data_IF_736094569412
#
_entry.id   IF_736094569412
#
_cell.length_a   1.000
_cell.length_b   1.000
_cell.length_c   1.000
_cell.angle_alpha   90.00
_cell.angle_beta   90.00
_cell.angle_gamma   90.00
#
_symmetry.space_group_name_H-M   'P 1'
#
loop_
_entity.id
_entity.type
_entity.pdbx_description
1 polymer ?
#
# COMPACT_ATOMS: atom_id res chain seq x y z
N UNK A 1 11.86 -4.45 -16.00
CA UNK A 1 12.36 -4.80 -14.48
C UNK A 1 13.56 -4.19 -13.98
N UNK A 2 13.39 -3.38 -13.20
CA UNK A 2 14.77 -2.66 -12.79
C UNK A 2 15.03 -3.59 -11.49
N UNK A 3 16.28 -4.42 -11.75
CA UNK A 3 16.82 -4.60 -10.64
C UNK A 3 17.50 -3.73 -10.12
N UNK A 4 17.17 -3.49 -9.27
CA UNK A 4 17.59 -2.01 -7.41
C UNK A 4 18.95 -3.12 -7.15
N UNK A 5 19.97 -2.85 -7.47
CA UNK A 5 21.19 -3.31 -6.18
C UNK A 5 20.50 -2.76 -4.90
N UNK A 6 20.75 -3.88 -3.98
CA UNK A 6 20.50 -4.32 -2.88
C UNK A 6 21.65 -3.28 -2.27
N UNK A 7 21.41 -2.92 -1.45
CA UNK A 7 22.70 -1.75 -1.20
C UNK A 7 22.71 -2.00 0.65
N UNK A 8 23.82 -1.85 1.22
CA UNK A 8 24.39 -2.48 2.43
C UNK A 8 23.88 -1.75 3.43
N UNK A 9 23.45 -0.31 2.58
CA UNK A 9 22.64 0.56 3.74
C UNK A 9 21.18 0.21 3.83
N UNK A 10 20.61 -0.56 2.94
CA UNK A 10 19.55 -0.85 3.43
C UNK A 10 19.26 -2.27 4.32
N UNK A 11 19.90 -3.17 3.95
CA UNK A 11 20.27 -4.58 4.97
C UNK A 11 20.41 -4.24 6.27
N UNK A 12 21.49 -3.18 6.18
CA UNK A 12 21.87 -2.33 7.93
C UNK A 12 20.84 -1.82 8.28
N UNK A 13 19.97 -1.18 7.79
CA UNK A 13 18.60 -0.30 8.51
C UNK A 13 17.81 -1.01 8.42
N UNK A 14 17.59 -2.53 7.77
CA UNK A 14 16.75 -3.44 7.95
C UNK A 14 16.54 -4.32 9.17
N UNK A 15 18.08 -4.65 9.08
CA UNK A 15 18.78 -5.43 10.75
C UNK A 15 18.34 -4.38 11.67
N UNK A 16 18.30 -3.00 11.90
CA UNK A 16 18.17 -2.42 13.07
C UNK A 16 16.83 -2.35 13.33
N UNK A 17 15.93 -2.19 12.19
CA UNK A 17 14.67 -2.05 12.25
C UNK A 17 14.26 -3.60 12.83
N UNK A 18 14.47 -4.60 12.51
CA UNK A 18 14.52 -5.92 12.90
C UNK A 18 14.81 -6.41 14.34
N UNK A 19 16.20 -6.22 14.80
CA UNK A 19 16.92 -5.75 16.07
C UNK A 19 15.85 -5.17 17.13
N UNK A 20 15.12 -3.64 16.45
CA UNK A 20 14.42 -2.84 17.53
C UNK A 20 13.16 -3.46 17.99
N UNK A 21 12.41 -4.47 16.68
CA UNK A 21 10.92 -4.93 17.35
C UNK A 21 11.12 -6.11 17.93
N UNK A 22 12.42 -6.86 17.89
CA UNK A 22 12.60 -7.78 18.74
C UNK A 22 12.92 -7.57 19.70
N UNK A 23 13.29 -6.27 20.34
CA UNK A 23 13.75 -5.96 21.76
C UNK A 23 12.50 -5.88 22.42
N UNK A 24 11.33 -4.91 21.70
CA UNK A 24 10.05 -4.75 22.26
C UNK A 24 9.37 -5.77 22.25
N UNK A 25 9.86 -6.71 21.91
CA UNK A 25 8.94 -7.87 21.85
C UNK A 25 9.57 -8.51 22.86
N UNK A 26 10.35 -8.73 22.47
CA UNK A 26 11.26 -9.61 24.48
C UNK A 26 10.82 -8.49 25.62
N UNK A 27 10.48 -6.99 24.95
CA UNK A 27 10.70 -6.40 26.78
C UNK A 27 8.69 -6.51 26.98
N UNK A 28 7.85 -6.62 25.91
CA UNK A 28 6.66 -7.10 26.40
C UNK A 28 6.27 -8.40 26.60
N UNK A 29 7.07 -9.21 26.35
CA UNK A 29 6.53 -10.82 27.19
C UNK A 29 7.42 -10.25 28.66
N UNK A 30 8.53 -9.68 28.33
CA UNK A 30 9.02 -9.80 30.08
C UNK A 30 8.36 -9.48 31.26
N UNK A 31 7.58 -8.07 30.77
CA UNK A 31 6.85 -7.15 31.41
C UNK A 31 5.05 -7.82 31.46
N UNK A 32 4.75 -8.56 30.39
CA UNK A 32 3.12 -8.30 30.15
C UNK A 32 2.71 -10.24 30.57
N UNK A 33 3.74 -10.85 30.58
CA UNK A 33 3.34 -12.33 30.39
C UNK A 33 4.38 -13.10 31.38
N UNK A 34 5.91 -12.26 31.95
CA UNK A 34 6.56 -13.07 32.93
C UNK A 34 7.59 -14.07 32.44
N UNK A 35 6.93 -14.43 30.95
CA UNK A 35 8.07 -15.94 30.44
C UNK A 35 9.21 -15.38 30.31
N UNK A 36 10.21 -15.37 31.00
CA UNK A 36 11.96 -14.85 31.24
C UNK A 36 12.46 -15.74 30.12
N UNK A 37 12.34 -16.74 29.86
CA UNK A 37 13.11 -17.91 29.08
C UNK A 37 12.89 -17.18 27.29
N UNK A 38 11.91 -16.87 27.07
CA UNK A 38 11.19 -16.64 25.81
C UNK A 38 11.88 -15.10 25.59
N UNK A 39 11.89 -14.09 26.61
CA UNK A 39 12.31 -12.48 26.20
C UNK A 39 13.53 -12.75 25.71
N UNK A 40 14.15 -13.47 26.68
CA UNK A 40 16.28 -13.94 26.57
C UNK A 40 16.11 -14.15 25.20
N UNK A 41 16.08 -15.21 24.73
CA UNK A 41 15.41 -15.61 23.57
C UNK A 41 15.39 -14.50 22.14
N UNK A 42 14.01 -13.65 22.35
CA UNK A 42 14.37 -12.02 21.77
C UNK A 42 15.47 -11.12 21.83
N UNK A 43 16.00 -11.37 23.09
CA UNK A 43 16.81 -10.20 23.08
C UNK A 43 18.08 -11.12 22.36
N UNK A 44 18.55 -11.82 22.88
CA UNK A 44 20.05 -12.74 22.09
C UNK A 44 20.13 -12.55 20.30
N UNK A 45 18.76 -12.87 19.75
CA UNK A 45 18.02 -12.62 18.30
C UNK A 45 18.77 -11.11 18.14
N UNK A 46 18.06 -10.32 18.66
CA UNK A 46 18.51 -9.20 18.62
C UNK A 46 19.41 -8.28 18.79
N UNK A 47 20.39 -8.98 19.62
CA UNK A 47 21.75 -8.67 19.77
C UNK A 47 22.61 -9.27 18.25
N UNK A 48 21.94 -10.48 18.10
CA UNK A 48 22.73 -11.00 16.71
C UNK A 48 22.35 -10.50 15.69
N UNK A 49 21.48 -9.78 15.01
CA UNK A 49 20.68 -9.21 14.10
C UNK A 49 21.48 -8.07 13.87
N UNK A 50 21.50 -7.29 15.24
CA UNK A 50 22.17 -5.69 15.79
C UNK A 50 23.69 -6.15 15.26
N UNK A 51 24.69 -6.85 15.74
CA UNK A 51 26.31 -6.82 15.47
C UNK A 51 26.31 -7.21 13.96
N UNK A 52 25.52 -8.13 13.52
CA UNK A 52 25.76 -8.71 12.19
C UNK A 52 25.49 -7.81 11.19
N UNK A 53 24.24 -7.59 11.30
CA UNK A 53 24.02 -6.28 10.69
C UNK A 53 24.97 -4.77 10.71
N UNK A 54 25.48 -4.61 11.43
CA UNK A 54 26.57 -3.58 11.56
C UNK A 54 27.74 -3.61 10.68
N UNK A 55 28.43 -4.68 11.13
CA UNK A 55 29.55 -5.12 11.43
C UNK A 55 30.01 -6.26 9.56
N UNK A 56 28.89 -6.77 9.45
CA UNK A 56 28.82 -7.96 8.32
C UNK A 56 27.71 -8.21 7.75
N UNK A 57 27.17 -6.79 6.83
CA UNK A 57 25.89 -6.38 6.20
C UNK A 57 25.45 -7.83 5.04
N UNK A 58 26.75 -8.08 4.46
CA UNK A 58 26.74 -8.69 3.51
C UNK A 58 26.23 -10.37 3.72
N UNK A 59 26.25 -10.79 4.60
CA UNK A 59 25.89 -12.25 5.20
C UNK A 59 24.45 -12.13 4.94
N UNK A 60 24.25 -10.89 5.53
CA UNK A 60 22.16 -10.80 5.60
C UNK A 60 22.05 -11.03 4.16
N UNK A 61 22.29 -10.38 3.14
CA UNK A 61 21.94 -9.90 1.94
C UNK A 61 20.98 -11.39 1.46
N UNK A 62 21.23 -12.90 1.69
CA UNK A 62 19.80 -13.70 1.37
C UNK A 62 19.00 -14.08 1.79
N UNK A 63 19.05 -13.49 3.22
CA UNK A 63 17.90 -13.71 4.37
C UNK A 63 16.70 -12.31 3.56
N UNK A 64 17.55 -11.31 3.74
CA UNK A 64 17.01 -9.95 3.37
C UNK A 64 16.19 -9.99 1.47
N UNK A 65 17.01 -10.56 0.90
CA UNK A 65 16.43 -10.82 -0.39
C UNK A 65 15.13 -11.81 -0.34
N UNK A 66 15.01 -12.83 0.28
CA UNK A 66 13.74 -13.56 0.89
C UNK A 66 12.86 -12.72 1.51
N UNK A 67 13.03 -11.72 2.87
CA UNK A 67 12.46 -10.99 2.89
C UNK A 67 11.30 -10.28 1.96
N UNK A 68 12.16 -9.15 1.26
CA UNK A 68 11.68 -9.07 0.08
C UNK A 68 10.60 -9.12 -0.66
N UNK A 69 10.14 -10.44 -0.84
CA UNK A 69 10.01 -11.65 -1.97
C UNK A 69 8.48 -11.76 -0.91
N UNK A 70 8.91 -12.20 0.33
CA UNK A 70 7.51 -11.86 0.88
C UNK A 70 6.83 -10.53 1.33
N UNK A 71 7.54 -9.52 1.29
CA UNK A 71 6.81 -8.37 1.81
C UNK A 71 6.11 -7.97 0.04
N UNK A 72 6.79 -8.64 -0.98
CA UNK A 72 6.16 -7.98 -2.45
C UNK A 72 4.95 -8.94 -2.48
N UNK A 73 5.36 -10.15 -2.14
CA UNK A 73 3.80 -10.81 -2.17
C UNK A 73 2.84 -10.30 -0.94
N UNK A 74 2.92 -9.74 -0.03
CA UNK A 74 2.45 -9.47 1.25
C UNK A 74 1.69 -8.30 0.71
N UNK A 75 2.30 -6.99 0.10
CA UNK A 75 1.79 -5.90 -0.51
C UNK A 75 1.16 -6.13 -1.82
N UNK A 76 1.55 -7.44 -2.69
CA UNK A 76 0.69 -7.63 -3.76
C UNK A 76 -0.66 -8.17 -3.21
N UNK A 77 -0.89 -8.80 -1.88
CA UNK A 77 -2.32 -9.29 -2.18
C UNK A 77 -3.25 -7.99 -0.78
N UNK A 78 -2.30 -7.24 -0.10
CA UNK A 78 -2.91 -6.19 0.79
C UNK A 78 -3.82 -4.83 -0.18
N UNK A 79 -2.85 -4.46 -1.59
CA UNK A 79 -3.71 -3.65 -2.63
C UNK A 79 -4.82 -4.28 -2.71
N UNK A 80 -5.00 -5.76 -3.14
CA UNK A 80 -6.02 -5.83 -3.73
C UNK A 80 -6.86 -6.41 -2.58
N UNK A 81 -6.68 -6.42 -1.62
CA UNK A 81 -7.60 -6.37 -0.66
C UNK A 81 -8.26 -5.64 -0.13
N UNK A 82 -7.57 -4.09 -0.13
CA UNK A 82 -7.57 -2.89 0.29
C UNK A 82 -8.84 -2.29 -0.80
N UNK A 83 -7.99 -2.61 -2.26
CA UNK A 83 -9.00 -2.15 -3.34
C UNK A 83 -10.57 -2.47 -3.28
N UNK A 84 -10.79 -4.03 -3.03
CA UNK A 84 -11.82 -5.13 -3.26
C UNK A 84 -12.51 -4.49 -2.08
N UNK A 85 -12.00 -4.41 -0.96
CA UNK A 85 -12.90 -3.94 -0.04
C UNK A 85 -13.58 -2.54 -0.24
N UNK A 86 -12.72 -1.00 -0.65
CA UNK A 86 -13.30 -0.08 -0.89
C UNK A 86 -14.38 0.04 -1.95
N UNK A 87 -14.10 -1.26 -2.76
CA UNK A 87 -14.88 -1.18 -3.59
C UNK A 87 -15.98 -1.28 -3.53
N UNK A 88 -16.64 -2.56 -2.90
CA UNK A 88 -17.46 -3.23 -2.46
C UNK A 88 -18.09 -2.51 -1.25
N UNK A 89 -17.50 -1.79 -0.80
CA UNK A 89 -18.17 -1.23 0.23
C UNK A 89 -18.68 0.53 0.54
N UNK A 90 -17.55 0.84 -0.48
CA UNK A 90 -18.36 2.57 -0.62
C UNK A 90 -18.71 2.35 -2.48
N UNK A 91 -17.95 1.95 -3.20
CA UNK A 91 -18.36 2.19 -4.46
C UNK A 91 -19.36 1.59 -5.54
N UNK A 92 -19.58 -0.14 -5.14
CA UNK A 92 -20.59 -0.80 -5.62
C UNK A 92 -21.77 -0.38 -4.66
N UNK A 93 -22.21 -0.11 -3.75
CA UNK A 93 -23.84 0.45 -3.17
C UNK A 93 -23.94 1.80 -3.37
N UNK A 94 -22.86 2.59 -4.13
CA UNK A 94 -22.84 4.34 -4.18
C UNK A 94 -23.06 3.94 -5.64
N UNK A 95 -22.87 3.08 -6.28
CA UNK A 95 -23.52 3.10 -7.93
C UNK A 95 -24.70 1.94 -7.90
N UNK A 96 -25.56 1.53 -6.56
CA UNK A 96 -26.84 0.85 -6.13
C UNK A 96 -27.46 1.82 -5.99
N UNK A 97 -27.03 2.62 -5.20
CA UNK A 97 -28.10 3.78 -5.02
C UNK A 97 -28.56 4.28 -6.15
N UNK A 98 -27.11 4.80 -6.80
CA UNK A 98 -27.63 5.74 -8.14
C UNK A 98 -28.50 5.52 -8.99
N UNK A 99 -28.23 3.41 -9.18
CA UNK A 99 -29.28 2.72 -10.16
C UNK A 99 -30.67 3.06 -9.75
N UNK A 100 -30.85 2.74 -7.98
CA UNK A 100 -31.81 2.48 -7.54
C UNK A 100 -32.78 4.22 -7.70
N UNK A 101 -32.21 5.16 -7.55
CA UNK A 101 -32.94 6.73 -7.73
C UNK A 101 -32.74 6.56 -9.21
N UNK A 102 -32.49 5.66 -9.71
CA UNK A 102 -32.57 6.32 -12.00
C UNK A 102 -31.53 7.70 -12.06
N UNK A 103 -31.10 8.05 -11.34
CA UNK A 103 -29.88 9.09 -11.35
C UNK A 103 -29.11 9.01 -12.86
N UNK A 104 -28.95 9.53 -13.39
CA UNK A 104 -28.27 9.06 -14.76
C UNK A 104 -26.91 10.74 -15.01
N UNK A 105 -25.78 9.88 -14.34
CA UNK A 105 -25.12 10.86 -14.08
C UNK A 105 -23.97 11.47 -15.35
N UNK A 106 -24.08 10.27 -16.55
CA UNK A 106 -23.05 10.37 -17.64
C UNK A 106 -23.91 10.54 -18.39
N UNK A 107 -25.73 10.45 -18.88
CA UNK A 107 -25.97 10.48 -19.57
C UNK A 107 -26.09 9.21 -20.71
N UNK A 108 -25.58 8.32 -19.86
CA UNK A 108 -25.57 6.65 -20.40
C UNK A 108 -26.28 6.02 -20.68
N UNK A 109 -27.82 6.52 -20.66
CA UNK A 109 -28.92 5.68 -20.96
C UNK A 109 -29.02 5.34 -23.16
N UNK A 110 -29.61 4.99 -23.83
CA UNK A 110 -29.74 5.10 -24.53
C UNK A 110 -31.56 5.39 -24.98
N UNK A 111 -31.33 6.44 -26.05
CA UNK A 111 -32.54 7.41 -25.96
C UNK A 111 -32.64 7.32 -27.59
N UNK A 112 -33.86 6.37 -28.16
CA UNK A 112 -34.11 5.98 -29.29
C UNK A 112 -35.07 6.88 -29.79
N UNK A 113 -35.20 7.98 -28.97
CA UNK A 113 -35.93 9.36 -29.53
C UNK A 113 -35.07 10.09 -29.60
N UNK A 114 -33.95 10.26 -29.46
CA UNK A 114 -32.51 11.27 -29.81
C UNK A 114 -32.48 11.58 -31.56
N UNK A 115 -32.25 12.52 -31.97
CA UNK A 115 -31.41 12.28 -33.18
C UNK A 115 -30.11 12.98 -33.34
N UNK A 116 -29.75 13.06 -32.18
CA UNK A 116 -28.32 12.94 -31.82
C UNK A 116 -27.88 13.38 -30.69
N UNK A 117 -26.47 12.58 -30.34
CA UNK A 117 -26.41 12.52 -28.54
C UNK A 117 -25.18 13.66 -28.68
N UNK A 118 -25.17 14.14 -29.97
CA UNK A 118 -24.01 15.43 -29.83
C UNK A 118 -24.74 16.28 -29.08
N UNK A 119 -23.80 16.63 -27.87
CA UNK A 119 -23.98 18.02 -26.98
C UNK A 119 -23.42 19.38 -27.82
N UNK A 120 -24.50 19.87 -28.56
CA UNK A 120 -24.21 20.95 -28.92
C UNK A 120 -23.44 22.21 -28.33
N UNK A 121 -21.87 22.69 -27.68
CA UNK A 121 -21.61 23.92 -27.50
C UNK A 121 -21.71 24.68 -28.21
N UNK A 122 -22.48 25.79 -27.80
CA UNK A 122 -23.00 27.26 -28.50
C UNK A 122 -21.62 27.41 -29.03
N UNK A 123 -21.01 28.00 -30.18
CA UNK A 123 -19.83 28.99 -30.04
C UNK A 123 -20.03 29.94 -29.51
N UNK A 124 -19.34 29.61 -28.19
CA UNK A 124 -19.55 31.39 -27.78
C UNK A 124 -17.86 31.77 -27.98
N UNK A 125 -17.93 33.26 -27.77
CA UNK A 125 -17.16 33.90 -28.35
C UNK A 125 -15.42 33.73 -27.34
N UNK A 126 -14.49 33.59 -27.72
CA UNK A 126 -12.94 32.96 -27.50
C UNK A 126 -12.88 33.87 -25.92
N UNK A 127 -12.64 32.70 -24.77
CA UNK A 127 -12.40 33.46 -23.61
C UNK A 127 -11.12 32.77 -22.74
N UNK A 128 -10.07 33.62 -22.55
CA UNK A 128 -9.27 32.60 -22.26
C UNK A 128 -9.39 32.19 -20.56
N UNK A 129 -10.41 33.18 -19.86
CA UNK A 129 -10.14 32.61 -18.76
C UNK A 129 -10.93 31.19 -18.04
N UNK A 130 -11.84 31.27 -19.45
CA UNK A 130 -12.76 29.72 -19.51
C UNK A 130 -11.87 28.66 -19.68
N UNK A 131 -10.81 28.56 -20.66
CA UNK A 131 -9.32 27.39 -20.74
C UNK A 131 -8.83 27.49 -19.46
N UNK A 132 -8.62 28.77 -18.54
CA UNK A 132 -7.98 28.06 -17.75
C UNK A 132 -8.90 27.16 -16.13
N UNK A 133 -9.80 27.40 -16.61
CA UNK A 133 -11.25 26.76 -15.61
C UNK A 133 -11.82 25.38 -16.40
N UNK A 134 -11.15 25.10 -17.34
CA UNK A 134 -11.73 23.85 -17.99
C UNK A 134 -11.52 22.06 -17.35
N UNK A 135 -10.81 21.98 -16.00
CA UNK A 135 -11.15 20.94 -15.60
C UNK A 135 -11.47 20.87 -13.62
#
# INVERSE_FOLDING_TARGET
MIKSKITNKEIRQWAWVLAAVMTIVGLIQYFGWGHIQTATGFWIAAGFFLVIGTLIPVVLKPVYKGWLVLAAGLAWFNTRLILSIVFFLIFAPAGLVLRLFRVDLIKQRWNAKAESYWIDRSDQAFDRDRYENQY
#
